data_IF_300835551297
#
_entry.id   IF_300835551297
#
_cell.length_a   1.000
_cell.length_b   1.000
_cell.length_c   1.000
_cell.angle_alpha   90.00
_cell.angle_beta   90.00
_cell.angle_gamma   90.00
#
_symmetry.space_group_name_H-M   'P 1'
#
loop_
_entity.id
_entity.type
_entity.pdbx_description
1 polymer ?
#
# COMPACT_ATOMS: atom_id res chain seq x y z
N UNK A 1 -56.67 -5.90 30.78
CA UNK A 1 -56.37 -7.07 29.55
C UNK A 1 -55.14 -6.43 28.80
N UNK A 2 -53.91 -6.52 29.57
CA UNK A 2 -52.63 -6.53 28.93
C UNK A 2 -52.09 -7.09 28.10
N UNK A 3 -52.31 -6.33 26.48
CA UNK A 3 -51.49 -7.05 25.13
C UNK A 3 -50.17 -6.76 25.31
N UNK A 4 -49.43 -7.89 25.70
CA UNK A 4 -47.54 -7.67 25.63
C UNK A 4 -47.59 -8.09 24.37
N UNK A 5 -47.22 -7.11 23.11
CA UNK A 5 -46.73 -7.39 22.00
C UNK A 5 -45.10 -7.91 22.28
N UNK A 6 -45.25 -8.77 21.81
CA UNK A 6 -43.68 -9.46 21.64
C UNK A 6 -42.96 -9.44 20.14
N UNK A 7 -42.83 -7.67 20.25
CA UNK A 7 -41.69 -6.75 19.27
C UNK A 7 -40.47 -8.10 19.25
N UNK A 8 -40.08 -9.21 18.79
CA UNK A 8 -38.84 -9.81 18.63
C UNK A 8 -38.44 -8.50 17.92
N UNK A 9 -37.34 -7.89 17.85
CA UNK A 9 -36.49 -7.31 17.31
C UNK A 9 -35.54 -7.68 16.58
N UNK A 10 -35.81 -7.46 14.87
CA UNK A 10 -34.87 -8.11 14.30
C UNK A 10 -33.49 -7.63 14.60
N UNK A 11 -32.72 -8.60 14.32
CA UNK A 11 -31.61 -8.99 14.28
C UNK A 11 -30.58 -8.95 13.05
N UNK A 12 -29.61 -7.66 12.68
CA UNK A 12 -28.22 -7.28 12.05
C UNK A 12 -27.43 -8.39 12.38
N UNK A 13 -26.76 -8.56 11.98
CA UNK A 13 -25.52 -9.87 11.80
C UNK A 13 -24.33 -8.80 11.15
N UNK A 14 -23.21 -7.96 11.31
CA UNK A 14 -22.25 -8.03 10.49
C UNK A 14 -21.00 -7.93 10.58
N UNK A 15 -20.04 -8.14 9.57
CA UNK A 15 -18.60 -7.72 10.12
C UNK A 15 -18.66 -7.44 8.38
N UNK A 16 -17.22 -6.76 8.88
CA UNK A 16 -16.71 -5.72 7.84
C UNK A 16 -15.26 -6.03 7.71
N UNK A 17 -14.30 -6.00 6.48
CA UNK A 17 -13.40 -6.70 5.85
C UNK A 17 -12.82 -5.50 5.63
N UNK A 18 -11.73 -4.37 6.07
CA UNK A 18 -11.38 -3.08 5.46
C UNK A 18 -10.17 -2.96 5.54
N UNK A 19 -9.87 -2.00 4.94
CA UNK A 19 -8.52 -1.62 4.56
C UNK A 19 -7.92 0.00 4.86
N UNK A 20 -7.01 -0.23 5.34
CA UNK A 20 -6.54 1.58 5.60
C UNK A 20 -5.47 1.23 5.49
N UNK A 21 -4.43 2.63 4.77
CA UNK A 21 -2.71 3.07 5.06
C UNK A 21 -2.13 2.65 6.29
N UNK A 22 -2.56 3.58 7.06
CA UNK A 22 -2.91 3.53 8.87
C UNK A 22 -3.00 2.62 9.51
N UNK A 23 -1.63 1.51 9.86
CA UNK A 23 -1.60 0.70 10.89
C UNK A 23 -3.14 0.74 12.00
N UNK A 24 -3.60 -0.34 12.30
CA UNK A 24 -4.90 -0.65 13.10
C UNK A 24 -4.47 -0.33 14.75
N UNK A 25 -2.75 -0.70 14.96
CA UNK A 25 -2.15 -0.39 16.35
C UNK A 25 -1.95 0.67 16.56
N UNK A 26 -2.06 1.84 15.67
CA UNK A 26 -2.07 3.54 15.54
C UNK A 26 -3.54 3.89 16.67
N UNK A 27 -4.41 2.99 16.67
CA UNK A 27 -5.65 2.84 17.17
C UNK A 27 -7.20 3.01 16.40
N UNK A 28 -8.45 2.69 16.47
CA UNK A 28 -9.46 2.03 15.57
C UNK A 28 -9.75 3.95 14.86
N UNK A 29 -9.54 4.94 15.95
CA UNK A 29 -10.11 6.25 14.94
C UNK A 29 -9.10 6.69 14.02
N UNK A 30 -7.66 6.66 14.46
CA UNK A 30 -6.71 7.38 13.38
C UNK A 30 -6.65 5.99 11.85
N UNK A 31 -6.88 4.99 12.22
CA UNK A 31 -6.95 3.88 11.65
C UNK A 31 -8.82 4.20 10.28
N UNK A 32 -9.81 4.66 11.40
CA UNK A 32 -10.63 5.00 10.18
C UNK A 32 -10.66 6.29 9.22
N UNK A 33 -9.99 6.95 9.94
CA UNK A 33 -9.99 8.20 9.14
C UNK A 33 -9.52 8.29 7.71
N UNK A 34 -8.97 7.08 6.83
CA UNK A 34 -8.99 7.25 5.42
C UNK A 34 -9.28 5.40 5.07
N UNK A 35 -10.61 4.85 5.51
CA UNK A 35 -10.56 3.42 5.75
C UNK A 35 -11.58 3.40 4.41
N UNK A 36 -11.10 1.98 4.05
CA UNK A 36 -11.59 1.70 2.71
C UNK A 36 -12.75 0.69 3.33
N UNK A 37 -13.93 0.28 3.54
CA UNK A 37 -14.36 -1.14 3.21
C UNK A 37 -14.69 -1.45 2.51
N UNK A 38 -14.15 -2.54 2.20
CA UNK A 38 -13.73 -3.42 0.92
C UNK A 38 -14.70 -4.86 0.61
N UNK A 39 -15.33 -5.26 1.70
CA UNK A 39 -16.80 -6.57 1.82
C UNK A 39 -16.98 -6.62 3.15
N UNK A 40 -18.48 -6.51 2.85
CA UNK A 40 -19.50 -6.33 4.40
C UNK A 40 -20.57 -7.52 4.28
N UNK A 41 -20.04 -8.44 4.95
CA UNK A 41 -20.77 -9.55 5.11
C UNK A 41 -22.14 -9.07 6.08
N UNK A 42 -22.91 -9.73 6.28
CA UNK A 42 -24.37 -9.58 7.06
C UNK A 42 -25.40 -10.93 6.97
N UNK A 43 -26.35 -10.99 7.64
CA UNK A 43 -27.57 -11.63 7.84
C UNK A 43 -28.63 -11.07 8.51
N UNK A 44 -29.60 -11.76 8.27
CA UNK A 44 -30.50 -11.17 9.14
C UNK A 44 -31.14 -12.00 10.12
N UNK A 45 -31.12 -12.26 11.19
CA UNK A 45 -32.08 -12.88 12.12
C UNK A 45 -31.12 -14.33 11.84
N UNK A 46 -31.83 -15.37 11.53
CA UNK A 46 -31.03 -16.91 11.07
C UNK A 46 -31.12 -17.06 9.14
N UNK A 47 -31.13 -15.85 8.67
CA UNK A 47 -31.19 -15.97 7.59
C UNK A 47 -29.66 -16.24 6.74
N UNK A 48 -29.48 -17.17 6.03
CA UNK A 48 -28.39 -17.00 5.42
C UNK A 48 -26.84 -15.67 5.43
N UNK A 49 -25.67 -16.20 5.33
CA UNK A 49 -24.90 -14.84 5.40
C UNK A 49 -25.19 -14.85 4.29
N UNK A 50 -24.91 -12.73 3.77
CA UNK A 50 -24.48 -12.27 2.34
C UNK A 50 -23.22 -11.55 2.40
N UNK A 51 -22.60 -11.44 1.25
CA UNK A 51 -21.34 -10.54 1.31
C UNK A 51 -21.78 -9.51 0.20
N UNK A 52 -21.74 -8.47 0.62
CA UNK A 52 -21.64 -7.20 -0.18
C UNK A 52 -19.89 -6.85 -0.73
N UNK A 53 -19.64 -7.49 -2.28
CA UNK A 53 -18.37 -6.31 -2.50
C UNK A 53 -18.57 -5.23 -2.43
N UNK A 54 -18.11 -4.07 -2.04
CA UNK A 54 -18.32 -2.85 -1.66
C UNK A 54 -17.70 -2.25 -2.76
N UNK A 55 -16.19 -3.30 -3.33
CA UNK A 55 -15.45 -2.16 -4.28
C UNK A 55 -16.02 -2.75 -5.56
N UNK A 56 -17.03 -3.37 -5.98
CA UNK A 56 -17.70 -3.78 -7.17
C UNK A 56 -17.92 -2.57 -7.90
N UNK A 57 -18.59 -1.54 -7.30
CA UNK A 57 -19.64 -0.60 -7.51
C UNK A 57 -21.05 -0.88 -7.67
N UNK A 58 -21.38 -1.85 -7.23
CA UNK A 58 -22.95 -2.16 -6.88
C UNK A 58 -23.09 -1.35 -5.94
N UNK A 59 -24.29 -0.82 -6.36
CA UNK A 59 -25.27 -0.55 -5.02
C UNK A 59 -25.47 -1.22 -3.24
N UNK A 60 -25.54 -0.84 -2.66
CA UNK A 60 -25.66 -1.53 -1.14
C UNK A 60 -27.37 -2.28 -1.91
N UNK A 61 -27.02 -3.69 -1.12
CA UNK A 61 -28.19 -4.64 -1.28
C UNK A 61 -29.15 -3.59 -0.43
N UNK A 62 -30.45 -3.61 -1.38
CA UNK A 62 -31.60 -3.56 -0.24
C UNK A 62 -32.39 -3.38 0.86
N UNK A 63 -31.89 -4.87 1.21
CA UNK A 63 -32.41 -5.71 2.75
C UNK A 63 -31.18 -5.31 4.00
N UNK A 64 -29.87 -5.16 3.62
CA UNK A 64 -29.12 -4.54 4.35
C UNK A 64 -29.29 -2.52 4.65
N UNK A 65 -29.41 -2.31 3.49
CA UNK A 65 -30.11 -0.78 3.88
C UNK A 65 -31.03 -0.93 4.53
N UNK A 66 -32.16 -1.18 4.74
CA UNK A 66 -33.26 -1.16 5.18
C UNK A 66 -32.87 -1.51 6.80
N UNK A 67 -31.99 -2.38 6.87
CA UNK A 67 -31.82 -3.24 8.34
C UNK A 67 -30.25 -2.01 8.93
N UNK A 68 -29.95 -1.72 8.62
CA UNK A 68 -28.75 0.08 8.58
C UNK A 68 -29.78 1.13 9.23
N UNK A 69 -30.81 0.93 8.23
CA UNK A 69 -31.46 2.57 8.30
C UNK A 69 -33.08 2.06 9.75
N UNK A 70 -33.14 1.05 9.59
CA UNK A 70 -34.48 0.94 10.90
C UNK A 70 -34.28 1.19 12.15
N UNK A 71 -34.14 1.83 12.89
CA UNK A 71 -33.93 1.60 14.30
C UNK A 71 -34.38 0.97 15.58
N UNK A 72 -35.36 0.05 14.63
CA UNK A 72 -35.92 -1.09 15.77
C UNK A 72 -34.96 -2.06 15.78
N UNK A 73 -34.14 -2.46 14.66
CA UNK A 73 -33.46 -3.90 14.19
C UNK A 73 -32.05 -3.31 15.31
N UNK A 74 -32.02 -4.33 15.79
CA UNK A 74 -30.75 -4.74 16.78
C UNK A 74 -29.49 -5.11 16.06
N UNK A 75 -28.17 -4.62 16.09
CA UNK A 75 -27.02 -4.37 15.35
C UNK A 75 -25.79 -5.32 16.00
N UNK A 76 -25.98 -6.59 15.43
CA UNK A 76 -24.64 -7.00 16.43
C UNK A 76 -23.17 -8.03 15.33
N UNK A 77 -22.61 -7.38 16.25
CA UNK A 77 -21.18 -7.64 15.40
C UNK A 77 -20.15 -7.69 16.83
N UNK A 78 -18.97 -8.34 16.49
CA UNK A 78 -18.12 -8.56 17.18
C UNK A 78 -16.38 -7.62 17.72
N UNK A 79 -16.35 -6.80 18.26
CA UNK A 79 -15.57 -5.88 18.89
C UNK A 79 -16.03 -4.93 17.84
N UNK A 80 -17.92 -4.02 18.40
CA UNK A 80 -18.86 -3.57 17.34
C UNK A 80 -18.10 -2.06 17.58
N UNK A 81 -17.53 -1.66 18.55
CA UNK A 81 -16.32 -0.58 18.62
C UNK A 81 -15.75 -0.10 17.52
N UNK A 82 -14.92 -1.29 16.77
CA UNK A 82 -14.16 -1.01 16.00
C UNK A 82 -15.29 -0.68 14.10
N UNK A 83 -16.07 -1.77 14.06
CA UNK A 83 -17.48 -1.44 13.25
C UNK A 83 -18.06 -0.39 12.94
N UNK A 84 -18.53 -0.19 14.42
CA UNK A 84 -19.07 1.44 14.08
C UNK A 84 -18.38 2.26 14.08
N UNK A 85 -17.23 2.82 14.09
CA UNK A 85 -16.26 3.39 14.24
C UNK A 85 -15.72 3.49 12.62
N UNK A 86 -15.55 2.55 11.82
CA UNK A 86 -15.22 2.39 10.70
C UNK A 86 -16.55 2.86 9.78
N UNK A 87 -17.65 2.22 9.80
CA UNK A 87 -18.64 2.47 9.15
C UNK A 87 -19.35 4.42 9.13
N UNK A 88 -19.19 5.16 10.52
CA UNK A 88 -19.10 6.56 11.16
C UNK A 88 -18.06 7.26 10.10
N UNK A 89 -16.69 6.85 9.69
CA UNK A 89 -16.41 7.34 8.61
C UNK A 89 -16.42 7.01 7.28
N UNK A 90 -16.28 5.62 6.76
CA UNK A 90 -16.28 5.42 5.22
C UNK A 90 -17.73 5.47 4.87
N UNK A 91 -18.97 5.73 5.61
CA UNK A 91 -20.34 5.72 5.29
C UNK A 91 -21.13 6.72 6.16
N UNK A 92 -20.68 8.08 6.37
CA UNK A 92 -21.48 8.71 7.39
C UNK A 92 -23.05 8.77 7.27
N UNK A 93 -23.60 8.40 8.08
CA UNK A 93 -25.01 8.18 8.57
C UNK A 93 -25.45 6.95 7.80
N UNK A 94 -24.97 6.17 7.73
CA UNK A 94 -25.51 4.85 6.94
C UNK A 94 -26.01 3.78 8.17
N UNK A 95 -25.60 3.92 9.24
CA UNK A 95 -26.81 3.46 10.01
C UNK A 95 -27.76 4.13 11.06
N UNK A 96 -28.81 4.32 10.65
CA UNK A 96 -29.64 5.31 11.93
C UNK A 96 -29.77 4.67 13.35
N UNK A 97 -30.24 5.52 14.38
CA UNK A 97 -30.04 5.53 15.55
C UNK A 97 -28.51 5.83 16.35
N UNK A 98 -28.46 5.32 17.35
CA UNK A 98 -27.35 5.24 18.13
C UNK A 98 -26.65 4.10 18.19
N UNK A 99 -25.94 4.47 19.78
CA UNK A 99 -25.42 3.17 19.95
C UNK A 99 -26.04 2.10 20.87
N UNK A 100 -27.32 2.46 21.25
CA UNK A 100 -28.11 1.61 21.72
C UNK A 100 -28.66 0.21 20.78
N UNK A 101 -28.23 0.80 19.52
CA UNK A 101 -29.17 -0.59 18.74
C UNK A 101 -28.04 -1.51 18.56
N UNK A 102 -26.41 -1.49 18.66
CA UNK A 102 -25.30 -2.03 18.58
C UNK A 102 -25.34 -3.15 20.33
N UNK A 103 -25.33 -4.42 19.48
CA UNK A 103 -24.78 -5.23 20.57
C UNK A 103 -23.47 -6.00 20.07
N UNK A 104 -22.59 -6.29 21.22
CA UNK A 104 -21.44 -6.56 21.01
C UNK A 104 -20.97 -7.84 21.80
N UNK A 105 -20.57 -9.05 20.82
CA UNK A 105 -20.46 -10.24 21.39
C UNK A 105 -19.66 -10.25 22.23
N UNK A 106 -18.62 -9.88 21.74
CA UNK A 106 -16.85 -9.69 22.73
C UNK A 106 -16.77 -9.25 24.03
N UNK A 107 -18.22 -8.08 24.46
CA UNK A 107 -18.60 -7.86 25.33
C UNK A 107 -19.19 -8.64 26.49
N UNK A 108 -19.85 -9.76 26.09
CA UNK A 108 -21.00 -10.25 26.16
C UNK A 108 -20.20 -11.24 26.53
N UNK A 109 -19.26 -12.21 25.81
CA UNK A 109 -18.06 -13.19 26.36
C UNK A 109 -17.43 -12.82 27.48
N UNK A 110 -16.54 -11.51 27.72
CA UNK A 110 -16.06 -10.91 28.42
C UNK A 110 -17.15 -10.70 30.20
N UNK A 111 -18.23 -10.24 30.16
CA UNK A 111 -19.32 -10.52 30.93
C UNK A 111 -19.81 -11.75 31.25
N UNK A 112 -19.18 -12.81 30.76
CA UNK A 112 -19.52 -14.28 30.85
C UNK A 112 -18.28 -14.94 31.39
N UNK A 113 -17.23 -14.03 31.55
CA UNK A 113 -16.13 -14.91 32.17
C UNK A 113 -15.17 -15.93 30.93
N UNK A 114 -15.45 -15.61 29.21
CA UNK A 114 -14.88 -16.19 28.84
C UNK A 114 -13.94 -14.90 27.76
N UNK A 115 -12.78 -15.77 26.87
CA UNK A 115 -12.03 -14.79 26.26
C UNK A 115 -12.97 -13.75 25.16
N UNK A 116 -12.08 -12.48 25.09
CA UNK A 116 -12.89 -12.04 24.01
C UNK A 116 -12.27 -12.06 22.55
N UNK A 117 -11.29 -13.34 22.32
CA UNK A 117 -11.10 -13.63 20.96
C UNK A 117 -12.49 -14.49 20.39
N UNK A 118 -12.84 -14.34 19.14
CA UNK A 118 -13.35 -15.14 18.73
C UNK A 118 -13.10 -16.58 18.29
N UNK A 119 -11.94 -16.66 17.90
CA UNK A 119 -11.15 -17.80 17.49
C UNK A 119 -11.51 -18.53 19.23
N UNK A 120 -10.90 -18.12 20.00
CA UNK A 120 -11.09 -19.36 21.63
C UNK A 120 -12.22 -18.96 21.89
N UNK A 121 -13.62 -18.47 21.75
CA UNK A 121 -14.69 -18.70 21.58
C UNK A 121 -15.38 -19.73 20.63
N UNK A 122 -14.95 -19.49 19.90
CA UNK A 122 -15.19 -20.66 18.85
C UNK A 122 -14.58 -22.42 19.50
N UNK A 123 -13.21 -22.57 19.60
CA UNK A 123 -12.68 -23.69 20.50
C UNK A 123 -13.89 -24.09 21.66
N UNK A 124 -13.89 -22.98 22.61
CA UNK A 124 -14.70 -23.18 24.02
C UNK A 124 -15.95 -23.71 23.81
N UNK A 125 -16.47 -23.23 23.11
CA UNK A 125 -17.75 -23.15 22.39
C UNK A 125 -18.63 -24.66 21.72
N UNK A 126 -17.07 -25.04 21.20
CA UNK A 126 -17.01 -26.13 20.41
C UNK A 126 -17.65 -26.49 18.83
N UNK A 127 -17.72 -25.24 18.34
CA UNK A 127 -17.97 -24.66 16.73
C UNK A 127 -17.22 -25.43 16.00
N UNK A 128 -18.06 -26.00 15.14
CA UNK A 128 -17.71 -26.62 14.34
C UNK A 128 -17.03 -25.63 13.09
N UNK A 129 -15.69 -26.95 12.55
CA UNK A 129 -14.47 -26.49 12.17
C UNK A 129 -14.90 -25.10 10.65
N UNK A 130 -16.23 -25.85 10.23
CA UNK A 130 -16.69 -25.35 8.48
C UNK A 130 -17.63 -23.74 9.57
N UNK A 131 -17.84 -23.60 10.47
CA UNK A 131 -18.58 -22.39 11.41
C UNK A 131 -17.89 -21.38 12.00
N UNK A 132 -16.25 -21.83 12.75
CA UNK A 132 -15.08 -21.73 13.04
C UNK A 132 -14.51 -20.83 11.83
N UNK A 133 -13.77 -19.56 12.63
CA UNK A 133 -12.85 -18.74 11.65
C UNK A 133 -11.57 -19.52 10.94
N UNK A 134 -11.97 -19.26 9.73
CA UNK A 134 -11.63 -19.53 8.73
C UNK A 134 -9.88 -19.32 8.85
N UNK A 135 -8.86 -20.30 8.64
CA UNK A 135 -7.48 -20.05 9.22
C UNK A 135 -7.09 -19.59 7.88
N UNK A 136 -7.42 -20.05 6.56
CA UNK A 136 -7.21 -19.19 4.87
C UNK A 136 -7.39 -17.72 5.28
N UNK A 137 -9.00 -17.47 5.11
CA UNK A 137 -9.49 -15.88 5.69
C UNK A 137 -8.39 -15.00 6.53
N UNK A 138 -7.67 -15.16 7.25
CA UNK A 138 -6.33 -15.05 7.58
C UNK A 138 -5.44 -14.24 7.11
N UNK A 139 -5.08 -15.31 5.78
CA UNK A 139 -4.38 -14.92 4.74
C UNK A 139 -4.91 -13.96 4.11
N UNK A 140 -6.02 -14.05 3.55
CA UNK A 140 -7.03 -13.08 2.63
C UNK A 140 -6.76 -11.36 3.32
N UNK A 141 -7.16 -11.71 4.64
CA UNK A 141 -6.77 -10.26 5.28
C UNK A 141 -5.67 -9.67 5.17
N UNK A 142 -4.53 -10.16 5.24
CA UNK A 142 -3.06 -10.02 5.48
C UNK A 142 -3.02 -9.23 3.66
N UNK A 143 -3.81 -9.63 2.71
CA UNK A 143 -3.22 -9.48 1.75
C UNK A 143 -4.30 -8.12 1.19
N UNK A 144 -5.58 -8.39 1.00
CA UNK A 144 -6.04 -6.85 0.97
C UNK A 144 -6.70 -6.14 1.73
N UNK A 145 -6.74 -6.61 3.04
CA UNK A 145 -7.00 -5.54 4.43
C UNK A 145 -5.73 -5.15 5.20
N UNK A 146 -4.68 -5.17 4.62
CA UNK A 146 -3.16 -4.65 5.34
C UNK A 146 -2.32 -3.98 4.63
N UNK A 147 -1.65 -2.76 4.71
CA UNK A 147 -0.17 -2.25 3.94
C UNK A 147 0.44 -3.30 3.42
N UNK A 148 0.63 -3.54 2.38
CA UNK A 148 1.35 -4.71 1.99
C UNK A 148 3.13 -4.19 2.69
N UNK A 149 3.59 -5.56 3.19
CA UNK A 149 5.20 -5.47 3.52
C UNK A 149 6.10 -5.19 2.92
N UNK A 150 7.03 -4.38 3.22
CA UNK A 150 7.58 -3.48 2.22
C UNK A 150 8.54 -4.06 1.10
N UNK A 151 8.05 -5.37 0.73
CA UNK A 151 8.97 -6.28 -0.19
C UNK A 151 7.42 -6.95 -0.94
N UNK A 152 6.36 -6.67 -0.71
CA UNK A 152 5.51 -7.94 -1.30
C UNK A 152 5.62 -7.46 -2.58
N UNK A 153 5.49 -6.70 -3.27
CA UNK A 153 5.70 -6.32 -4.73
C UNK A 153 6.80 -6.86 -5.93
N UNK A 154 8.06 -7.02 -4.85
CA UNK A 154 9.27 -7.75 -5.02
C UNK A 154 9.06 -9.19 -5.65
N UNK A 155 8.21 -9.79 -3.79
CA UNK A 155 8.11 -10.88 -3.73
C UNK A 155 7.52 -11.68 -4.74
N UNK A 156 6.16 -11.17 -5.64
CA UNK A 156 4.93 -11.50 -6.14
C UNK A 156 5.25 -11.29 -7.26
N UNK A 157 6.65 -10.31 -7.89
CA UNK A 157 6.81 -10.23 -9.28
C UNK A 157 7.63 -11.98 -9.22
N UNK A 158 8.58 -11.71 -8.29
CA UNK A 158 9.88 -12.91 -7.80
C UNK A 158 9.02 -14.66 -8.16
N UNK A 159 7.74 -14.59 -7.76
CA UNK A 159 7.02 -15.63 -7.58
C UNK A 159 5.81 -16.07 -8.73
N UNK A 160 5.69 -14.52 -9.65
CA UNK A 160 4.75 -15.33 -10.34
C UNK A 160 5.81 -14.64 -11.83
N UNK A 161 6.68 -15.14 -12.75
CA UNK A 161 6.98 -14.42 -13.92
C UNK A 161 6.35 -14.26 -15.15
N UNK A 162 6.86 -13.60 -15.83
CA UNK A 162 6.04 -13.08 -17.08
C UNK A 162 4.75 -12.34 -16.46
N UNK A 163 4.28 -11.99 -14.95
CA UNK A 163 3.25 -10.93 -14.93
C UNK A 163 3.76 -9.93 -14.14
N UNK A 164 3.48 -9.02 -14.56
CA UNK A 164 3.80 -7.55 -14.33
C UNK A 164 2.95 -6.93 -13.18
N UNK A 165 3.83 -6.46 -12.14
CA UNK A 165 3.05 -6.77 -10.79
C UNK A 165 3.52 -4.64 -11.15
N UNK A 166 2.45 -3.77 -10.39
CA UNK A 166 2.17 -2.85 -10.30
C UNK A 166 2.40 -2.48 -9.07
N UNK A 167 3.44 -0.84 -8.74
CA UNK A 167 3.66 -0.60 -7.50
C UNK A 167 4.14 0.81 -7.29
N UNK A 168 2.76 1.99 -7.18
CA UNK A 168 2.67 3.00 -7.67
C UNK A 168 3.41 3.01 -8.70
N UNK A 169 4.19 4.45 -9.03
CA UNK A 169 4.94 4.58 -10.67
C UNK A 169 5.77 3.29 -11.07
N UNK A 170 5.86 2.43 -10.31
CA UNK A 170 6.67 1.80 -10.65
C UNK A 170 6.13 -0.16 -11.16
N UNK A 171 6.44 -0.77 -12.49
CA UNK A 171 6.45 -1.55 -12.57
C UNK A 171 7.16 -2.99 -12.09
N UNK A 172 6.95 -4.01 -12.00
CA UNK A 172 7.97 -4.87 -11.31
C UNK A 172 7.71 -6.24 -12.10
N UNK A 173 8.34 -6.87 -13.01
CA UNK A 173 8.41 -8.15 -13.84
C UNK A 173 9.82 -8.87 -13.86
N UNK A 174 9.31 -10.21 -13.66
CA UNK A 174 10.49 -11.49 -14.10
C UNK A 174 10.25 -11.88 -15.43
N UNK A 175 11.16 -11.65 -15.80
CA UNK A 175 11.38 -12.49 -17.68
C UNK A 175 12.54 -13.78 -17.24
N UNK A 176 12.38 -14.66 -17.05
CA UNK A 176 13.69 -15.69 -17.14
C UNK A 176 14.14 -15.32 -15.80
N UNK A 177 15.45 -15.34 -15.81
CA UNK A 177 16.23 -15.40 -14.65
C UNK A 177 16.04 -13.53 -14.18
N UNK A 178 16.05 -12.96 -14.83
CA UNK A 178 15.65 -11.60 -14.74
C UNK A 178 14.65 -11.09 -13.69
N UNK A 179 15.01 -10.35 -12.32
CA UNK A 179 14.00 -9.46 -12.12
C UNK A 179 14.22 -7.67 -12.65
N UNK A 180 13.07 -7.47 -13.33
CA UNK A 180 12.96 -6.00 -13.73
C UNK A 180 12.33 -5.24 -13.09
N UNK A 181 12.61 -4.05 -12.63
CA UNK A 181 12.11 -2.78 -12.22
C UNK A 181 11.89 -1.58 -12.79
N UNK A 182 10.86 -1.29 -13.63
CA UNK A 182 11.35 -0.38 -15.01
C UNK A 182 10.53 0.63 -13.78
N UNK A 183 11.06 1.96 -14.33
CA UNK A 183 10.77 3.39 -13.61
C UNK A 183 10.10 4.24 -14.75
N UNK A 184 9.95 5.37 -14.07
CA UNK A 184 8.76 6.13 -14.70
C UNK A 184 9.56 6.49 -16.26
N UNK A 185 10.93 7.12 -16.28
CA UNK A 185 11.24 7.04 -17.62
C UNK A 185 11.19 6.08 -18.66
N UNK A 186 10.85 4.52 -18.26
CA UNK A 186 10.41 3.35 -18.75
C UNK A 186 12.00 2.29 -19.04
N UNK A 187 12.92 3.18 -18.06
CA UNK A 187 14.17 1.97 -18.36
C UNK A 187 14.06 1.46 -17.32
N UNK A 188 14.74 -0.04 -17.00
CA UNK A 188 14.61 -0.78 -16.16
C UNK A 188 15.58 -0.85 -15.19
N UNK A 189 16.03 -0.77 -14.09
CA UNK A 189 16.56 -1.48 -12.99
C UNK A 189 16.50 -3.46 -12.78
N UNK A 190 17.64 -4.08 -13.18
CA UNK A 190 17.49 -5.23 -13.27
C UNK A 190 18.49 -5.88 -12.20
N UNK A 191 17.90 -7.24 -11.90
CA UNK A 191 18.58 -8.15 -10.78
C UNK A 191 18.23 -9.42 -11.87
N UNK A 192 19.80 -10.00 -11.68
CA UNK A 192 20.11 -10.95 -12.37
C UNK A 192 19.50 -12.14 -11.60
N UNK A 193 19.20 -13.06 -11.75
CA UNK A 193 19.09 -13.97 -10.85
C UNK A 193 18.57 -14.46 -9.74
N UNK A 194 17.36 -13.58 -9.19
CA UNK A 194 16.74 -12.78 -8.60
C UNK A 194 15.75 -14.51 -7.93
N UNK A 195 15.68 -14.65 -6.62
CA UNK A 195 14.86 -15.76 -6.05
C UNK A 195 14.40 -15.46 -4.34
N UNK A 196 13.67 -15.21 -4.04
CA UNK A 196 13.67 -16.07 -2.16
C UNK A 196 14.00 -17.26 -2.32
N UNK A 197 14.99 -17.72 -0.69
CA UNK A 197 15.18 -18.39 0.03
C UNK A 197 14.07 -19.21 1.00
N UNK A 198 14.31 -20.32 1.34
CA UNK A 198 13.42 -20.53 2.15
C UNK A 198 12.98 -19.93 3.37
N UNK A 199 14.21 -18.80 3.63
CA UNK A 199 13.36 -18.08 4.91
C UNK A 199 12.69 -16.93 4.40
N UNK A 200 12.41 -16.93 3.37
CA UNK A 200 11.70 -15.76 2.59
C UNK A 200 12.71 -14.79 2.27
N UNK A 201 14.24 -14.39 2.42
CA UNK A 201 15.15 -14.09 2.04
C UNK A 201 15.49 -13.36 0.75
N UNK A 202 15.37 -12.37 0.06
CA UNK A 202 15.78 -12.17 -1.38
C UNK A 202 16.94 -12.26 -1.67
N UNK A 203 17.74 -12.68 -2.69
CA UNK A 203 18.59 -12.77 -2.96
C UNK A 203 18.66 -12.33 -4.59
N UNK A 204 19.98 -12.04 -5.57
CA UNK A 204 20.49 -11.54 -6.65
C UNK A 204 21.82 -11.59 -7.21
N UNK A 205 22.26 -11.95 -8.01
CA UNK A 205 23.51 -12.00 -8.52
C UNK A 205 24.03 -10.46 -8.82
N UNK A 206 25.26 -9.97 -8.04
CA UNK A 206 25.99 -8.93 -8.53
C UNK A 206 27.48 -9.13 -8.09
N UNK A 207 28.04 -7.84 -8.61
CA UNK A 207 29.56 -7.82 -8.07
C UNK A 207 29.42 -7.27 -6.39
N UNK A 208 30.12 -8.00 -5.40
CA UNK A 208 30.17 -7.10 -4.29
C UNK A 208 30.95 -6.36 -3.97
N UNK A 209 30.60 -5.02 -3.15
CA UNK A 209 31.30 -3.80 -3.28
C UNK A 209 32.45 -4.13 -2.70
N UNK A 210 32.74 -4.96 -2.03
CA UNK A 210 33.99 -4.93 -0.97
C UNK A 210 35.01 -6.38 -1.66
N UNK A 211 34.29 -7.07 -1.96
CA UNK A 211 35.25 -8.44 -2.58
C UNK A 211 35.52 -7.93 -4.43
N UNK A 212 34.74 -7.23 -4.81
CA UNK A 212 34.40 -7.26 -6.28
C UNK A 212 34.29 -8.00 -7.17
N UNK A 213 33.91 -9.29 -6.51
CA UNK A 213 33.60 -10.83 -6.84
C UNK A 213 31.87 -10.70 -7.57
N UNK A 214 31.73 -11.36 -8.20
CA UNK A 214 30.33 -11.60 -9.14
C UNK A 214 30.09 -13.03 -8.35
N UNK A 215 28.59 -12.19 -7.44
CA UNK A 215 28.55 -13.04 -6.39
C UNK A 215 27.06 -12.95 -6.14
N UNK A 216 26.56 -13.88 -5.27
CA UNK A 216 24.90 -14.28 -4.73
C UNK A 216 25.02 -13.03 -3.67
N UNK A 217 23.96 -11.89 -3.61
CA UNK A 217 23.95 -10.37 -2.93
C UNK A 217 22.41 -10.49 -1.93
N UNK A 218 22.15 -10.95 -0.99
CA UNK A 218 20.91 -10.66 -0.44
C UNK A 218 20.20 -9.18 -0.48
N UNK A 219 19.40 -8.83 -0.39
CA UNK A 219 18.38 -7.74 -0.85
C UNK A 219 17.18 -7.67 0.10
N UNK A 220 16.73 -6.62 0.66
CA UNK A 220 15.76 -6.43 0.91
C UNK A 220 14.86 -5.03 0.51
N UNK A 221 13.72 -4.17 0.62
CA UNK A 221 13.07 -3.40 0.08
C UNK A 221 13.33 -1.90 -0.06
N UNK A 222 13.89 -2.09 1.72
CA UNK A 222 14.86 -0.27 1.49
C UNK A 222 16.33 -0.54 0.35
N UNK A 223 16.93 -1.78 0.20
CA UNK A 223 17.88 -1.39 -0.59
C UNK A 223 16.92 -1.01 -2.11
N UNK A 224 16.02 -2.41 -2.44
CA UNK A 224 15.21 -2.19 -3.75
C UNK A 224 15.19 -0.31 -4.05
N UNK A 225 14.49 0.03 -3.00
CA UNK A 225 14.29 1.30 -2.75
C UNK A 225 15.15 2.32 -3.87
N UNK A 226 16.18 2.31 -2.38
CA UNK A 226 17.48 3.08 -2.45
C UNK A 226 18.38 3.00 -4.22
N UNK A 227 18.30 2.07 -4.94
CA UNK A 227 18.43 1.56 -6.04
C UNK A 227 17.71 2.35 -6.99
N UNK A 228 16.16 2.33 -7.27
CA UNK A 228 15.62 2.84 -7.69
C UNK A 228 15.58 4.22 -7.84
N UNK A 229 15.58 5.31 -6.59
CA UNK A 229 15.61 6.22 -6.17
C UNK A 229 16.87 6.98 -6.95
N UNK A 230 18.07 6.07 -6.84
CA UNK A 230 19.56 6.98 -7.47
C UNK A 230 19.36 6.21 -8.80
N UNK A 231 18.75 5.40 -9.46
CA UNK A 231 18.24 5.21 -10.73
C UNK A 231 17.76 6.39 -11.70
N UNK A 232 16.42 6.60 -10.87
CA UNK A 232 15.35 8.13 -10.93
C UNK A 232 16.44 8.82 -11.08
N UNK A 233 16.70 9.50 -10.20
CA UNK A 233 17.82 10.35 -10.36
C UNK A 233 18.44 10.70 -11.45
N UNK A 234 19.42 9.34 -11.56
CA UNK A 234 20.07 9.69 -12.36
C UNK A 234 19.53 9.34 -14.37
N UNK A 235 18.35 9.13 -14.44
CA UNK A 235 17.58 9.45 -15.63
C UNK A 235 16.83 10.92 -15.47
N UNK A 236 16.67 11.28 -14.58
CA UNK A 236 16.18 13.35 -14.45
C UNK A 236 17.79 13.82 -15.43
N UNK A 237 18.98 13.54 -14.31
CA UNK A 237 19.84 14.40 -15.24
C UNK A 237 20.16 14.16 -16.50
N UNK A 238 20.55 12.40 -16.66
CA UNK A 238 20.31 12.26 -17.67
C UNK A 238 19.72 12.65 -18.91
N UNK A 239 18.34 12.94 -19.03
CA UNK A 239 17.25 13.39 -20.22
C UNK A 239 17.76 14.90 -20.38
N UNK A 240 18.59 15.70 -19.41
CA UNK A 240 18.70 17.04 -19.43
C UNK A 240 20.39 17.36 -19.85
N UNK A 241 20.83 16.54 -19.86
CA UNK A 241 22.48 16.43 -20.68
C UNK A 241 22.13 17.01 -22.36
N UNK A 242 21.24 16.57 -23.46
CA UNK A 242 21.71 16.54 -25.07
C UNK A 242 21.13 17.87 -24.49
N UNK A 243 20.28 18.77 -24.06
CA UNK A 243 20.51 20.36 -24.40
C UNK A 243 21.17 20.96 -23.10
N UNK A 244 21.89 20.44 -22.46
CA UNK A 244 23.48 21.37 -21.95
C UNK A 244 24.09 21.55 -23.25
N UNK A 245 24.61 20.30 -23.70
CA UNK A 245 25.52 20.04 -24.64
C UNK A 245 25.04 21.14 -26.12
N UNK A 246 23.76 20.74 -26.19
CA UNK A 246 23.17 21.76 -27.46
C UNK A 246 22.86 23.54 -27.17
N UNK A 247 23.40 23.58 -25.60
CA UNK A 247 23.46 24.82 -25.55
C UNK A 247 25.13 25.19 -25.53
N UNK A 248 26.12 24.15 -25.86
CA UNK A 248 27.31 24.82 -25.90
C UNK A 248 28.19 24.07 -24.86
N UNK A 249 27.51 24.34 -23.72
CA UNK A 249 27.89 23.28 -22.48
C UNK A 249 29.08 22.17 -22.95
N UNK A 250 30.22 22.21 -22.73
CA UNK A 250 30.87 20.83 -22.75
C UNK A 250 30.53 19.93 -21.74
N UNK A 251 30.23 18.94 -21.43
CA UNK A 251 30.16 17.96 -20.48
C UNK A 251 31.26 17.32 -20.39
N UNK A 252 32.17 17.49 -19.20
CA UNK A 252 33.38 16.80 -19.19
C UNK A 252 33.32 15.57 -17.82
N UNK A 253 32.47 16.13 -16.81
CA UNK A 253 32.30 14.99 -16.31
C UNK A 253 31.20 15.02 -14.75
N UNK A 254 30.86 13.87 -14.97
CA UNK A 254 29.42 13.65 -13.73
C UNK A 254 29.63 13.10 -12.73
N UNK A 255 29.14 13.98 -11.40
CA UNK A 255 29.79 13.02 -10.21
C UNK A 255 28.27 13.30 -9.06
N UNK A 256 27.83 11.81 -9.13
CA UNK A 256 26.55 11.98 -8.87
C UNK A 256 25.30 12.67 -9.33
N UNK A 257 24.72 13.74 -8.84
CA UNK A 257 24.14 14.79 -8.76
C UNK A 257 24.85 16.17 -9.45
N UNK A 258 26.04 16.28 -9.67
CA UNK A 258 26.89 17.33 -10.41
C UNK A 258 26.95 17.28 -11.79
N UNK A 259 26.81 17.90 -12.44
CA UNK A 259 27.09 17.70 -13.88
C UNK A 259 28.33 19.00 -14.14
N UNK A 260 29.75 18.58 -14.60
CA UNK A 260 30.77 19.32 -14.60
C UNK A 260 30.92 19.72 -16.15
N UNK A 261 30.83 21.17 -16.63
CA UNK A 261 31.22 21.70 -18.13
C UNK A 261 32.37 22.47 -18.24
N UNK A 262 33.02 22.39 -19.40
CA UNK A 262 33.57 23.15 -20.06
C UNK A 262 32.70 24.49 -21.19
N UNK A 263 32.89 25.73 -20.93
CA UNK A 263 32.28 26.58 -22.17
C UNK A 263 33.60 27.86 -22.19
N UNK A 264 33.54 28.13 -23.26
CA UNK A 264 34.19 30.03 -23.47
C UNK A 264 34.03 30.84 -22.16
N UNK A 265 35.09 31.10 -21.82
CA UNK A 265 35.06 32.46 -20.58
C UNK A 265 34.27 33.95 -21.56
N UNK A 266 32.47 33.57 -21.97
CA UNK A 266 32.29 34.67 -22.23
C UNK A 266 31.11 35.03 -21.74
N UNK A 267 30.04 36.31 -21.64
CA UNK A 267 28.99 36.58 -20.40
C UNK A 267 27.37 35.89 -21.46
N UNK A 268 27.65 34.55 -22.55
CA UNK A 268 26.92 33.72 -23.14
C UNK A 268 26.88 32.20 -22.08
N UNK A 269 27.90 31.82 -20.94
CA UNK A 269 27.75 31.19 -20.42
C UNK A 269 27.71 31.42 -19.10
N UNK A 270 26.68 31.28 -18.22
CA UNK A 270 26.77 31.43 -16.83
C UNK A 270 26.35 29.48 -16.07
N UNK A 271 26.58 29.74 -14.82
CA UNK A 271 26.41 28.57 -14.26
C UNK A 271 24.92 28.64 -13.46
N UNK A 272 24.14 29.96 -13.74
CA UNK A 272 22.65 30.26 -13.79
C UNK A 272 22.06 29.53 -14.84
N UNK A 273 22.31 30.11 -16.28
CA UNK A 273 21.91 29.12 -17.20
C UNK A 273 22.02 27.75 -17.56
N UNK A 274 23.09 26.89 -16.87
CA UNK A 274 22.98 25.77 -16.71
C UNK A 274 22.27 24.97 -15.24
N UNK A 275 22.41 25.76 -14.77
CA UNK A 275 21.39 25.20 -13.91
C UNK A 275 19.71 25.45 -14.26
N UNK A 276 19.28 26.73 -14.95
CA UNK A 276 18.46 26.24 -15.47
C UNK A 276 17.80 25.03 -16.35
N UNK A 277 19.17 24.66 -17.24
CA UNK A 277 18.54 23.31 -18.83
C UNK A 277 18.60 22.22 -17.59
N UNK A 278 19.77 22.31 -16.39
CA UNK A 278 19.61 20.94 -15.51
C UNK A 278 18.25 20.87 -14.85
N UNK A 279 17.64 22.25 -14.22
CA UNK A 279 16.15 22.13 -13.67
C UNK A 279 15.19 21.96 -14.49
N UNK A 280 15.01 21.23 -15.57
CA UNK A 280 14.31 21.32 -16.73
C UNK A 280 13.31 20.17 -16.19
N UNK A 281 12.19 19.97 -15.92
CA UNK A 281 11.33 18.63 -15.62
C UNK A 281 10.90 17.72 -17.02
N UNK A 282 11.76 16.57 -17.12
CA UNK A 282 11.26 15.34 -18.38
C UNK A 282 10.21 15.43 -18.36
N UNK A 283 9.51 15.00 -19.45
CA UNK A 283 8.25 14.19 -19.90
C UNK A 283 6.92 13.89 -19.09
N UNK A 284 8.29 12.41 -18.68
CA UNK A 284 7.65 11.51 -17.74
C UNK A 284 7.84 12.26 -16.35
N UNK A 285 8.09 13.49 -15.98
CA UNK A 285 7.91 13.67 -14.76
C UNK A 285 8.31 15.73 -14.28
N UNK A 286 6.80 15.99 -15.14
CA UNK A 286 6.09 17.20 -14.99
C UNK A 286 6.19 17.95 -13.91
N UNK A 287 5.51 16.82 -12.80
CA UNK A 287 5.26 17.50 -11.01
C UNK A 287 6.46 17.82 -10.41
N UNK A 288 7.96 17.26 -10.63
CA UNK A 288 8.88 17.02 -10.02
C UNK A 288 9.71 18.26 -9.71
N UNK A 289 9.41 18.71 -8.06
CA UNK A 289 9.94 19.85 -8.34
C UNK A 289 11.79 20.07 -8.11
N UNK A 290 12.00 20.46 -9.26
CA UNK A 290 13.71 20.42 -9.54
C UNK A 290 14.26 21.85 -9.20
N UNK A 291 15.57 21.67 -8.54
CA UNK A 291 16.29 23.06 -8.06
C UNK A 291 17.83 22.43 -8.57
N UNK A 292 19.04 23.07 -9.35
CA UNK A 292 19.84 23.18 -9.35
C UNK A 292 20.76 24.43 -9.22
N UNK A 293 21.67 23.97 -8.22
CA UNK A 293 22.63 25.38 -8.11
C UNK A 293 24.04 25.11 -8.68
N UNK A 294 25.50 25.93 -8.50
CA UNK A 294 26.21 26.13 -9.36
C UNK A 294 27.19 27.25 -9.08
N UNK A 295 28.21 27.14 -9.51
CA UNK A 295 29.18 28.05 -9.71
C UNK A 295 30.58 27.99 -11.22
N UNK A 296 30.98 28.96 -10.63
CA UNK A 296 31.82 29.07 -12.02
C UNK A 296 33.26 29.13 -11.48
N UNK A 297 34.78 28.50 -11.92
CA UNK A 297 35.58 28.64 -11.65
C UNK A 297 36.82 28.37 -12.86
N UNK A 298 37.62 28.15 -12.63
CA UNK A 298 38.60 28.25 -13.57
C UNK A 298 39.67 26.75 -13.81
N UNK A 299 39.43 26.31 -12.37
CA UNK A 299 39.94 25.16 -11.72
C UNK A 299 38.61 24.50 -11.07
N UNK A 300 38.48 23.03 -10.83
CA UNK A 300 37.58 21.93 -10.21
C UNK A 300 37.74 22.26 -8.93
N UNK A 301 36.82 22.40 -8.05
CA UNK A 301 37.39 22.20 -6.38
C UNK A 301 35.84 21.60 -6.14
N UNK A 302 35.87 20.73 -5.12
CA UNK A 302 35.16 20.37 -4.50
C UNK A 302 34.16 21.28 -3.24
N UNK A 303 33.29 21.27 -3.49
CA UNK A 303 32.30 22.05 -2.05
C UNK A 303 31.97 21.22 -0.96
#
# INVERSE_FOLDING_TARGET
MLCRWFFTSKILWLDLETFSEVPIKNGTHAYAENVEVMLFAWAIDTAPVHVWDVTSGKPMPANLKMALTNPDVLIYAHNSHFDRTVLNHAMPGVAAGGVERWRDTMVRALAHGLPGSLGDLCDILSVSQDKAKDKAGKQLIQLFCKPRPKNSATRRAIATPGITISCRKLKLRRDGSWLRIQLPSGRAVCYPGARIDDSGKISYMGINTYSRKWQRLQTYGGKLAENVTQATARDVMAANMPCVEDNGYDIILTVHDEVLTEAPDTTDYSHEHLSTLLATNPAWALDLPLSAGGFEAYHYRKD
#
